data_IF_509797546227
#
_entry.id   IF_509797546227
#
_cell.length_a   1.000
_cell.length_b   1.000
_cell.length_c   1.000
_cell.angle_alpha   90.00
_cell.angle_beta   90.00
_cell.angle_gamma   90.00
#
_symmetry.space_group_name_H-M   'P 1'
#
loop_
_entity.id
_entity.type
_entity.pdbx_description
1 polymer ?
#
# COMPACT_ATOMS: atom_id res chain seq x y z
N UNK A 1 23.41 6.05 13.93
CA UNK A 1 23.05 4.84 14.67
C UNK A 1 21.54 4.80 14.13
N UNK A 2 21.44 4.55 13.10
CA UNK A 2 20.15 3.25 12.62
C UNK A 2 20.81 2.07 12.75
N UNK A 3 20.75 0.94 13.06
CA UNK A 3 20.79 -0.44 13.09
C UNK A 3 19.94 -0.63 11.63
N UNK A 4 20.76 -1.23 10.90
CA UNK A 4 20.72 -2.20 10.15
C UNK A 4 19.37 -3.40 10.31
N UNK A 5 17.90 -3.43 10.34
CA UNK A 5 17.32 -4.52 10.80
C UNK A 5 18.01 -5.52 10.10
N UNK A 6 18.53 -6.47 10.38
CA UNK A 6 18.83 -8.20 9.36
C UNK A 6 17.46 -8.52 9.58
N UNK A 7 16.68 -8.00 8.03
CA UNK A 7 15.35 -8.58 7.85
C UNK A 7 15.69 -9.28 6.67
N UNK A 8 15.37 -10.28 5.54
CA UNK A 8 15.34 -11.02 4.62
C UNK A 8 15.05 -9.69 3.63
N UNK A 9 15.39 -9.73 1.99
CA UNK A 9 15.08 -8.70 1.44
C UNK A 9 13.49 -8.44 1.47
N UNK A 10 13.35 -7.39 1.11
CA UNK A 10 11.87 -6.57 1.13
C UNK A 10 11.37 -7.20 -0.21
N UNK A 11 9.57 -7.47 0.51
CA UNK A 11 8.89 -8.37 -0.95
C UNK A 11 8.40 -6.87 -1.33
N UNK A 12 8.54 -6.89 -2.89
CA UNK A 12 8.11 -6.04 -3.53
C UNK A 12 6.85 -6.21 -4.13
N UNK A 13 6.58 -5.22 -5.16
CA UNK A 13 5.32 -5.21 -5.53
C UNK A 13 5.47 -6.48 -6.50
N UNK A 14 4.08 -6.65 -7.45
CA UNK A 14 4.22 -8.17 -8.25
C UNK A 14 4.44 -8.25 -9.45
N UNK A 15 5.10 -8.68 -10.33
CA UNK A 15 5.87 -9.03 -11.05
C UNK A 15 5.03 -8.52 -12.39
N UNK A 16 5.27 -7.33 -13.35
CA UNK A 16 4.40 -6.94 -14.35
C UNK A 16 4.19 -7.82 -15.35
N UNK A 17 5.52 -8.24 -15.26
CA UNK A 17 5.76 -8.99 -16.96
C UNK A 17 5.11 -10.55 -16.71
N UNK A 18 5.09 -10.99 -15.42
CA UNK A 18 3.90 -12.67 -15.40
C UNK A 18 2.77 -12.19 -15.43
N UNK A 19 2.65 -11.09 -14.22
CA UNK A 19 0.73 -10.51 -13.90
C UNK A 19 0.58 -9.51 -14.66
N UNK A 20 -0.09 -9.36 -15.63
CA UNK A 20 -0.68 -7.95 -15.94
C UNK A 20 -1.52 -6.68 -14.90
N UNK A 21 -0.96 -5.68 -15.24
CA UNK A 21 -1.36 -3.98 -14.50
C UNK A 21 -2.68 -4.50 -13.85
N UNK A 22 -3.65 -4.84 -14.92
CA UNK A 22 -5.13 -4.95 -14.67
C UNK A 22 -5.73 -6.06 -13.69
N UNK A 23 -5.14 -6.55 -13.37
CA UNK A 23 -5.43 -8.19 -12.56
C UNK A 23 -4.74 -8.08 -11.29
N UNK A 24 -5.15 -9.08 -10.45
CA UNK A 24 -4.66 -9.35 -8.94
C UNK A 24 -5.71 -7.97 -8.11
N UNK A 25 -5.14 -8.34 -6.44
CA UNK A 25 -5.48 -7.33 -5.94
C UNK A 25 -5.02 -5.83 -5.81
N UNK A 26 -6.12 -4.55 -5.90
CA UNK A 26 -5.29 -3.75 -6.57
C UNK A 26 -5.10 -2.70 -4.57
N UNK A 27 -3.68 -3.64 -4.22
CA UNK A 27 -3.34 -2.90 -3.70
C UNK A 27 -2.48 -1.20 -3.77
N UNK A 28 -1.83 -0.38 -3.36
CA UNK A 28 -1.17 0.63 -3.02
C UNK A 28 0.40 0.06 -4.30
N UNK A 29 0.30 0.58 -5.02
CA UNK A 29 1.34 0.21 -5.79
C UNK A 29 1.78 -1.27 -5.73
N UNK A 30 0.77 -2.13 -6.28
CA UNK A 30 0.57 -3.26 -5.73
C UNK A 30 1.29 -3.92 -5.19
N UNK A 31 1.75 -3.33 -3.93
CA UNK A 31 2.43 -3.72 -2.75
C UNK A 31 2.11 -5.12 -2.03
N UNK A 32 2.62 -6.02 -1.42
CA UNK A 32 2.09 -6.73 -0.36
C UNK A 32 1.27 -6.24 0.62
N UNK A 33 0.08 -7.07 0.74
CA UNK A 33 -0.68 -6.52 2.06
C UNK A 33 0.26 -6.87 3.36
N UNK A 34 -0.59 -6.42 4.62
CA UNK A 34 0.43 -6.24 6.16
C UNK A 34 0.09 -7.96 6.85
N UNK A 35 -0.53 -9.13 5.92
CA UNK A 35 -0.72 -10.60 5.99
C UNK A 35 0.49 -11.40 5.15
N UNK A 36 1.22 -10.48 4.18
CA UNK A 36 1.73 -11.04 3.48
C UNK A 36 3.05 -11.00 3.54
N UNK A 37 3.52 -10.54 4.48
CA UNK A 37 4.73 -9.85 5.55
C UNK A 37 4.64 -10.11 6.75
N UNK A 38 5.81 -10.60 7.16
CA UNK A 38 6.16 -10.68 8.46
C UNK A 38 6.17 -9.07 9.24
N UNK A 39 7.06 -8.13 8.92
CA UNK A 39 7.25 -7.00 8.74
C UNK A 39 7.39 -5.88 7.84
N UNK A 40 6.97 -4.87 8.13
CA UNK A 40 7.03 -3.56 7.31
C UNK A 40 7.68 -2.36 8.00
N UNK A 41 8.90 -1.33 7.69
CA UNK A 41 9.30 -0.43 8.06
C UNK A 41 9.04 0.55 7.55
N UNK A 42 8.01 0.87 6.53
CA UNK A 42 7.12 1.47 6.13
C UNK A 42 5.52 1.10 5.73
N UNK A 43 4.36 1.60 6.16
CA UNK A 43 3.08 1.10 5.71
C UNK A 43 2.60 2.14 4.79
N UNK A 44 1.62 1.89 3.81
CA UNK A 44 1.14 2.68 3.46
C UNK A 44 -0.45 2.95 4.15
N UNK A 45 -1.33 3.98 4.70
CA UNK A 45 -2.70 4.06 5.18
C UNK A 45 -3.74 4.85 4.64
N UNK A 46 -4.99 4.27 4.14
CA UNK A 46 -6.16 5.27 3.33
C UNK A 46 -6.94 5.61 4.58
N UNK A 47 -6.87 6.73 4.55
CA UNK A 47 -8.55 7.54 5.42
C UNK A 47 -8.99 7.78 4.84
N UNK A 48 -10.20 7.44 4.63
CA UNK A 48 -11.23 7.65 3.64
C UNK A 48 -12.78 8.47 4.33
N UNK A 49 -12.07 9.50 4.62
CA UNK A 49 -12.50 10.77 4.99
C UNK A 49 -13.19 11.51 4.50
N UNK A 50 -14.18 12.80 4.89
CA UNK A 50 -14.36 14.06 4.14
C UNK A 50 -15.63 14.95 4.95
N UNK A 51 -15.87 14.75 6.20
CA UNK A 51 -16.71 15.12 6.88
C UNK A 51 -16.64 16.63 6.94
N UNK A 52 -15.16 16.96 6.61
CA UNK A 52 -14.94 18.40 7.11
C UNK A 52 -14.95 19.13 5.88
N UNK A 53 -15.22 18.84 5.14
CA UNK A 53 -15.34 19.99 3.56
C UNK A 53 -16.54 20.68 3.37
N UNK A 54 -16.33 22.08 3.38
CA UNK A 54 -17.46 23.05 2.76
C UNK A 54 -18.16 22.68 1.68
N UNK A 55 -17.33 22.57 0.33
CA UNK A 55 -18.11 22.23 -0.61
C UNK A 55 -18.27 20.39 -1.20
N UNK A 56 -18.03 20.44 -2.71
CA UNK A 56 -18.08 19.63 -2.93
C UNK A 56 -17.43 18.24 -2.21
N UNK A 57 -17.84 16.96 -1.70
CA UNK A 57 -17.93 16.08 -0.87
C UNK A 57 -17.27 14.56 -2.20
N UNK A 58 -16.46 13.71 -1.69
CA UNK A 58 -15.87 12.49 -2.49
C UNK A 58 -14.49 12.19 -2.55
N UNK A 59 -13.96 13.26 -1.61
CA UNK A 59 -12.28 12.57 -1.26
C UNK A 59 -12.23 11.54 -0.31
N UNK A 60 -13.07 11.23 0.40
CA UNK A 60 -13.34 9.69 1.34
C UNK A 60 -13.43 8.61 0.17
N UNK A 61 -13.54 8.42 -1.04
CA UNK A 61 -13.85 7.50 -2.52
C UNK A 61 -12.10 7.59 -2.80
N UNK A 62 -11.12 8.26 -2.58
CA UNK A 62 -9.94 8.13 -3.20
C UNK A 62 -8.96 7.33 -2.76
N UNK A 63 -8.79 6.84 -1.52
CA UNK A 63 -8.48 5.64 -1.09
C UNK A 63 -9.06 4.34 -1.43
#
# INVERSE_FOLDING_TARGET
MYGQAEGGAPRGPVDSSRVPRFAGTATFARLPRLDEVDRAQVKVVGVPFDAGVSYRPGARFGP
#
